data_IF_638548849925
#
_entry.id   IF_638548849925
#
_cell.length_a   1.000
_cell.length_b   1.000
_cell.length_c   1.000
_cell.angle_alpha   90.00
_cell.angle_beta   90.00
_cell.angle_gamma   90.00
#
_symmetry.space_group_name_H-M   'P 1'
#
loop_
_entity.id
_entity.type
_entity.pdbx_description
1 polymer ?
#
# COMPACT_ATOMS: atom_id res chain seq x y z
N UNK A 1 2.69 -10.85 -20.69
CA UNK A 1 3.03 -10.75 -19.04
C UNK A 1 4.44 -9.94 -18.64
N UNK A 2 4.55 -8.87 -18.37
CA UNK A 2 5.98 -8.48 -18.12
C UNK A 2 6.86 -9.19 -16.81
N UNK A 3 7.87 -9.36 -17.31
CA UNK A 3 8.79 -9.84 -16.04
C UNK A 3 8.68 -9.08 -14.87
N UNK A 4 8.03 -9.51 -13.53
CA UNK A 4 8.32 -8.58 -12.59
C UNK A 4 10.14 -7.97 -12.59
N UNK A 5 10.89 -9.00 -12.87
CA UNK A 5 12.53 -8.60 -12.68
C UNK A 5 12.57 -7.18 -12.99
N UNK A 6 11.87 -7.39 -14.15
CA UNK A 6 12.13 -6.37 -15.37
C UNK A 6 11.73 -4.65 -14.58
N UNK A 7 10.72 -4.77 -14.38
CA UNK A 7 10.28 -3.70 -14.01
C UNK A 7 10.66 -2.47 -13.23
N UNK A 8 11.19 -1.28 -13.41
CA UNK A 8 11.53 -0.14 -12.75
C UNK A 8 10.67 0.74 -12.19
N UNK A 9 11.04 1.04 -10.57
CA UNK A 9 9.98 2.26 -10.02
C UNK A 9 9.97 3.34 -10.46
N UNK A 10 10.78 3.81 -11.33
CA UNK A 10 10.53 5.30 -11.71
C UNK A 10 9.95 5.36 -12.91
N UNK A 11 9.97 4.15 -14.29
CA UNK A 11 9.62 4.07 -15.27
C UNK A 11 7.64 3.44 -15.37
N UNK A 12 8.04 2.79 -14.13
CA UNK A 12 6.87 1.33 -14.38
C UNK A 12 6.07 1.80 -12.90
N UNK A 13 6.27 2.64 -12.50
CA UNK A 13 5.94 2.73 -11.13
C UNK A 13 5.59 1.78 -10.08
N UNK A 14 6.14 0.73 -10.05
CA UNK A 14 5.92 -0.63 -9.40
C UNK A 14 7.43 -1.16 -9.74
N UNK A 15 8.10 -2.11 -8.27
CA UNK A 15 8.94 -2.94 -8.44
C UNK A 15 8.38 -3.98 -7.81
N UNK A 16 9.34 -5.37 -7.46
CA UNK A 16 8.95 -6.16 -6.26
C UNK A 16 10.74 -6.45 -6.32
N UNK A 17 10.63 -6.86 -4.94
CA UNK A 17 11.97 -7.47 -3.93
C UNK A 17 11.39 -8.78 -3.78
N UNK A 18 12.26 -9.85 -3.92
CA UNK A 18 11.95 -11.08 -3.42
C UNK A 18 12.42 -11.07 -2.53
N UNK A 19 11.70 -12.47 -1.58
CA UNK A 19 11.99 -12.67 -0.41
C UNK A 19 12.73 -11.51 0.49
N UNK A 20 12.50 -10.05 0.37
CA UNK A 20 12.92 -9.35 0.98
C UNK A 20 12.22 -8.76 2.36
N UNK A 21 11.00 -9.95 3.19
CA UNK A 21 10.99 -9.57 4.38
C UNK A 21 11.02 -11.56 4.73
N UNK A 22 11.18 -11.77 4.32
CA UNK A 22 11.85 -13.48 4.64
C UNK A 22 11.72 -13.90 5.72
N UNK A 23 12.64 -12.45 6.29
CA UNK A 23 13.75 -12.69 7.90
C UNK A 23 12.68 -12.37 8.95
N UNK A 24 11.79 -11.48 8.54
CA UNK A 24 10.55 -10.84 9.38
C UNK A 24 9.23 -11.46 9.37
N UNK A 25 9.01 -12.33 9.12
CA UNK A 25 8.13 -12.86 9.06
C UNK A 25 7.61 -13.68 10.58
N UNK A 26 8.20 -14.17 11.60
CA UNK A 26 7.82 -14.31 12.74
C UNK A 26 7.65 -13.48 13.81
N UNK A 27 8.52 -11.97 13.17
CA UNK A 27 8.33 -10.65 14.03
C UNK A 27 7.08 -10.33 13.25
N UNK A 28 7.18 -10.21 12.18
CA UNK A 28 5.31 -9.78 11.69
C UNK A 28 4.21 -10.75 12.44
N UNK A 29 4.34 -11.97 12.06
CA UNK A 29 3.24 -12.91 13.19
C UNK A 29 3.26 -12.17 14.02
N UNK A 30 4.05 -11.88 14.85
CA UNK A 30 4.14 -12.31 16.46
C UNK A 30 3.12 -10.50 17.11
N UNK A 31 3.78 -9.63 16.38
CA UNK A 31 3.02 -8.51 16.03
C UNK A 31 1.76 -8.47 16.03
N UNK A 32 1.20 -9.14 14.38
CA UNK A 32 -0.05 -8.70 13.77
C UNK A 32 -0.74 -9.81 14.28
N UNK A 33 -0.32 -10.61 15.34
CA UNK A 33 -1.55 -11.36 16.06
C UNK A 33 -1.84 -11.07 17.33
N UNK A 34 -1.94 -9.21 17.79
CA UNK A 34 -2.41 -8.44 18.49
C UNK A 34 -4.01 -7.90 17.62
N UNK A 35 -3.62 -7.90 16.89
CA UNK A 35 -4.87 -7.14 15.75
C UNK A 35 -6.43 -8.00 15.48
N UNK A 36 -7.30 -7.52 15.19
CA UNK A 36 -8.22 -8.47 15.24
C UNK A 36 -8.12 -9.08 13.73
N UNK A 37 -8.76 -10.41 13.54
CA UNK A 37 -8.63 -12.00 12.61
C UNK A 37 -9.87 -10.88 12.04
N UNK A 38 -9.97 -11.73 10.58
CA UNK A 38 -11.55 -11.69 10.03
C UNK A 38 -11.93 -9.83 9.32
N UNK A 39 -11.02 -9.28 9.51
CA UNK A 39 -11.64 -7.73 9.04
C UNK A 39 -10.79 -7.59 7.52
N UNK A 40 -11.94 -6.69 6.87
CA UNK A 40 -11.23 -6.45 5.70
C UNK A 40 -9.83 -5.63 5.13
N UNK A 41 -9.75 -4.82 6.11
CA UNK A 41 -8.66 -3.94 6.44
C UNK A 41 -8.31 -3.81 7.81
N UNK A 42 -7.48 -3.44 8.08
CA UNK A 42 -6.88 -3.09 9.68
C UNK A 42 -6.15 -2.11 9.82
N UNK A 43 -6.38 -1.12 10.39
CA UNK A 43 -5.53 0.53 10.02
C UNK A 43 -4.98 0.39 11.86
N UNK A 44 -3.45 0.18 11.73
CA UNK A 44 -2.32 -0.28 12.61
C UNK A 44 -1.97 1.09 12.60
N UNK A 45 -2.06 1.62 14.21
CA UNK A 45 -1.37 2.66 15.19
C UNK A 45 -1.11 3.02 16.03
N UNK A 46 0.20 3.44 16.54
CA UNK A 46 0.58 3.45 17.91
C UNK A 46 1.15 1.85 18.45
N UNK A 47 1.61 0.82 17.40
CA UNK A 47 2.31 0.01 17.79
C UNK A 47 4.04 -0.03 17.51
N UNK A 48 5.00 0.39 18.91
CA UNK A 48 5.91 0.81 19.22
C UNK A 48 7.12 -0.79 18.38
N UNK A 49 6.39 -1.86 18.24
CA UNK A 49 7.06 -2.91 17.58
C UNK A 49 7.00 -2.84 16.37
N UNK A 50 5.87 -2.63 15.82
CA UNK A 50 5.80 -2.66 14.44
C UNK A 50 6.41 -1.79 13.77
N UNK A 51 6.40 -0.30 14.02
CA UNK A 51 7.24 0.98 14.03
C UNK A 51 8.65 0.75 13.72
N UNK A 52 9.25 -0.06 14.78
CA UNK A 52 11.05 -0.62 14.85
C UNK A 52 10.80 -1.30 13.72
N UNK A 53 10.14 -2.08 13.09
CA UNK A 53 10.41 -3.12 12.88
C UNK A 53 10.60 -2.63 11.45
N UNK A 54 9.88 -1.46 10.59
CA UNK A 54 9.29 -0.98 9.97
C UNK A 54 10.46 0.78 9.66
N UNK A 55 10.93 0.46 10.62
CA UNK A 55 12.06 1.76 10.80
C UNK A 55 12.55 1.93 9.40
N UNK A 56 13.60 3.41 9.17
CA UNK A 56 14.35 3.12 7.89
C UNK A 56 15.33 2.36 8.11
N UNK A 57 16.22 2.16 9.30
CA UNK A 57 17.00 1.19 9.80
C UNK A 57 16.94 -0.23 9.50
N UNK A 58 15.65 -0.53 9.08
CA UNK A 58 15.33 -2.23 8.98
C UNK A 58 15.29 -2.22 7.59
N UNK A 59 15.40 -3.56 7.20
CA UNK A 59 15.27 -3.90 6.02
C UNK A 59 14.12 -3.21 4.53
N UNK A 60 13.32 -2.98 4.98
CA UNK A 60 11.51 -2.36 4.49
C UNK A 60 12.08 -0.62 4.40
N UNK A 61 11.99 -0.22 5.32
CA UNK A 61 12.38 0.82 5.85
C UNK A 61 13.71 1.86 4.49
N UNK A 62 14.68 0.77 4.99
CA UNK A 62 16.11 1.07 3.89
C UNK A 62 15.68 0.81 2.40
N UNK A 63 14.66 -0.13 1.82
CA UNK A 63 14.68 -0.33 0.72
C UNK A 63 13.72 1.15 0.50
N UNK A 64 12.44 1.54 0.95
CA UNK A 64 11.15 2.45 0.35
C UNK A 64 11.99 3.90 0.53
N UNK A 65 13.74 4.02 1.48
CA UNK A 65 14.64 5.01 1.41
C UNK A 65 15.24 5.47 0.29
N UNK A 66 15.95 4.33 -0.32
CA UNK A 66 16.53 3.79 -2.08
C UNK A 66 15.86 4.30 -2.83
N UNK A 67 14.64 3.39 -2.69
CA UNK A 67 13.60 3.89 -3.80
C UNK A 67 12.89 5.46 -3.89
N UNK A 68 12.99 5.94 -2.83
CA UNK A 68 12.73 7.72 -2.46
C UNK A 68 13.83 8.17 -3.41
N UNK A 69 15.07 7.82 -3.01
CA UNK A 69 16.35 8.61 -3.21
C UNK A 69 16.21 9.61 -1.75
N UNK A 70 15.97 9.51 -0.60
CA UNK A 70 15.81 10.17 0.70
C UNK A 70 15.37 9.57 1.71
N UNK A 71 15.92 10.28 3.27
CA UNK A 71 14.96 9.44 4.24
C UNK A 71 13.11 9.68 4.65
N UNK A 72 12.93 8.09 4.61
CA UNK A 72 11.53 8.10 4.85
C UNK A 72 11.63 7.34 6.08
N UNK A 73 10.05 7.94 6.62
CA UNK A 73 9.46 7.31 8.12
C UNK A 73 8.29 6.40 7.38
N UNK A 74 7.86 4.94 8.29
CA UNK A 74 6.76 4.53 7.69
C UNK A 74 5.20 5.41 8.40
N UNK A 75 4.52 5.53 7.74
CA UNK A 75 3.34 6.62 8.07
C UNK A 75 1.99 6.51 8.42
N UNK A 76 2.00 5.39 7.66
CA UNK A 76 0.59 4.70 8.09
C UNK A 76 0.39 2.93 7.48
N UNK A 77 -0.22 1.83 8.44
CA UNK A 77 -0.29 0.65 8.06
C UNK A 77 -1.07 -0.03 8.05
N UNK A 78 -1.91 -0.36 7.14
CA UNK A 78 -3.11 -1.45 6.94
C UNK A 78 -2.79 -2.89 6.77
N UNK A 79 -2.94 -3.61 7.67
CA UNK A 79 -3.03 -5.25 7.39
C UNK A 79 -4.81 -5.59 6.79
N UNK A 80 -4.50 -5.74 5.45
CA UNK A 80 -5.49 -6.67 4.79
C UNK A 80 -5.57 -7.93 4.95
N UNK A 81 -6.81 -8.47 5.41
CA UNK A 81 -6.88 -9.98 5.39
C UNK A 81 -8.51 -10.11 4.38
N UNK A 82 -8.10 -10.92 2.88
CA UNK A 82 -9.24 -11.32 2.59
C UNK A 82 -9.03 -12.76 2.67
N UNK A 83 -10.15 -12.89 2.82
CA UNK A 83 -10.58 -14.84 3.21
C UNK A 83 -11.90 -14.79 2.79
N UNK A 84 -12.62 -16.13 2.80
CA UNK A 84 -14.07 -16.47 2.53
C UNK A 84 -15.09 -15.52 2.73
N UNK A 85 -15.24 -14.77 4.03
CA UNK A 85 -15.86 -13.43 4.48
C UNK A 85 -15.30 -12.54 4.30
N UNK A 86 -14.48 -11.68 3.65
CA UNK A 86 -14.13 -10.82 3.56
C UNK A 86 -13.51 -10.64 2.49
N UNK A 87 -13.79 -11.03 1.24
CA UNK A 87 -13.66 -11.16 -0.03
C UNK A 87 -14.12 -9.81 -0.94
N UNK A 88 -13.66 -9.10 -1.30
CA UNK A 88 -14.27 -7.83 -2.08
C UNK A 88 -13.44 -7.09 -3.15
N UNK A 89 -14.14 -6.97 -4.12
CA UNK A 89 -13.05 -5.63 -4.75
C UNK A 89 -12.97 -4.74 -4.96
N UNK A 90 -11.88 -3.69 -5.44
CA UNK A 90 -11.40 -2.67 -5.17
C UNK A 90 -11.41 -2.44 -6.57
N UNK A 91 -12.09 -1.25 -7.33
CA UNK A 91 -11.91 -0.88 -8.48
C UNK A 91 -10.90 -0.03 -9.00
N UNK A 92 -10.34 0.65 -10.10
CA UNK A 92 -9.13 1.38 -10.19
C UNK A 92 -8.93 2.57 -9.69
N UNK A 93 -8.65 3.30 -8.63
CA UNK A 93 -8.67 4.22 -7.96
C UNK A 93 -6.98 4.65 -8.08
N UNK A 94 -6.71 6.23 -7.35
CA UNK A 94 -4.91 6.74 -7.10
C UNK A 94 -5.44 6.79 -5.57
N UNK A 95 -4.52 6.21 -4.56
CA UNK A 95 -4.67 6.79 -2.73
C UNK A 95 -4.41 8.32 -3.00
N UNK A 96 -5.60 8.99 -2.55
CA UNK A 96 -5.38 10.22 -2.49
C UNK A 96 -5.25 10.72 -1.50
N UNK A 97 -5.43 10.12 -0.18
CA UNK A 97 -5.63 10.56 1.41
C UNK A 97 -4.02 9.90 1.79
N UNK A 98 -4.00 11.11 3.19
CA UNK A 98 -2.93 10.65 4.45
C UNK A 98 -3.25 10.55 5.75
N UNK A 99 -3.06 9.47 6.83
CA UNK A 99 -3.66 9.58 7.68
C UNK A 99 -2.74 10.56 8.37
N UNK A 100 -3.34 11.43 9.82
CA UNK A 100 -3.34 12.33 10.51
C UNK A 100 -3.48 12.47 12.11
N UNK A 101 -2.88 12.76 12.87
CA UNK A 101 -3.30 12.35 14.38
C UNK A 101 -4.28 13.36 14.93
N UNK A 102 -3.95 14.76 14.23
CA UNK A 102 -5.21 15.89 14.31
C UNK A 102 -5.61 16.58 13.05
N UNK A 103 -6.92 16.93 13.01
CA UNK A 103 -7.38 17.67 12.21
C UNK A 103 -7.57 18.85 12.73
N UNK A 104 -7.07 19.88 11.23
CA UNK A 104 -6.49 21.08 11.35
C UNK A 104 -6.78 22.45 10.21
N UNK A 105 -6.94 23.64 10.03
CA UNK A 105 -7.31 24.33 9.18
C UNK A 105 -5.93 24.84 8.41
N UNK A 106 -5.50 23.79 6.84
CA UNK A 106 -4.00 24.16 6.75
C UNK A 106 -4.82 24.11 5.49
N UNK A 107 -4.40 25.53 4.68
CA UNK A 107 -4.39 25.37 3.42
C UNK A 107 -3.91 24.11 2.16
N UNK A 108 -4.30 24.10 1.50
CA UNK A 108 -4.56 22.55 0.37
C UNK A 108 -5.29 21.83 0.74
N UNK A 109 -5.32 21.05 2.18
CA UNK A 109 -5.54 20.14 2.64
C UNK A 109 -7.35 20.19 2.63
N UNK A 110 -7.97 19.36 2.24
CA UNK A 110 -9.11 18.91 2.74
C UNK A 110 -9.52 18.41 1.07
N UNK A 111 -10.92 17.42 0.96
CA UNK A 111 -11.72 17.20 1.94
C UNK A 111 -11.29 16.33 3.18
N UNK A 112 -11.88 15.90 4.34
CA UNK A 112 -11.37 15.37 5.66
C UNK A 112 -12.06 14.25 5.40
N UNK A 113 -12.08 12.88 5.89
CA UNK A 113 -12.78 11.94 6.55
C UNK A 113 -11.94 11.22 7.41
N UNK A 114 -13.18 10.25 8.11
CA UNK A 114 -12.93 9.30 9.38
C UNK A 114 -12.73 8.04 8.86
N UNK A 115 -12.11 6.97 9.07
CA UNK A 115 -11.70 5.75 8.53
C UNK A 115 -11.20 4.97 9.91
N UNK A 116 -12.33 4.43 10.43
CA UNK A 116 -12.03 3.45 11.82
C UNK A 116 -11.41 4.55 12.48
N UNK A 117 -12.23 5.49 13.27
CA UNK A 117 -11.50 6.55 14.33
C UNK A 117 -10.30 7.03 13.59
N UNK A 118 -9.76 6.79 12.69
CA UNK A 118 -8.68 7.79 12.27
C UNK A 118 -8.69 8.53 11.30
N UNK A 119 -8.44 10.08 11.72
CA UNK A 119 -8.11 10.97 10.88
C UNK A 119 -7.94 10.64 9.73
N UNK A 120 -8.66 11.52 8.40
CA UNK A 120 -7.53 11.35 6.67
C UNK A 120 -8.14 12.56 6.67
N UNK A 121 -7.19 13.01 5.63
CA UNK A 121 -7.30 14.08 4.78
C UNK A 121 -6.64 14.13 3.26
N UNK A 122 -7.17 14.61 2.05
CA UNK A 122 -6.44 14.86 0.59
C UNK A 122 -5.80 16.09 0.98
N UNK A 123 -4.21 15.57 0.90
CA UNK A 123 -3.02 16.88 0.78
C UNK A 123 -3.19 17.55 -0.69
N UNK A 124 -2.35 18.59 -0.46
CA UNK A 124 -1.80 18.60 -1.96
C UNK A 124 -1.21 17.89 -2.91
N UNK A 125 -1.67 17.31 -4.38
CA UNK A 125 -1.01 16.14 -4.52
C UNK A 125 0.08 15.82 -4.63
N UNK A 126 0.99 16.77 -4.46
CA UNK A 126 2.89 16.67 -4.53
C UNK A 126 2.84 16.05 -3.24
N UNK A 127 1.74 16.09 -2.01
CA UNK A 127 2.33 14.94 -0.82
C UNK A 127 2.35 13.48 -1.13
N UNK A 128 0.91 13.34 -1.76
CA UNK A 128 0.97 11.99 -2.60
C UNK A 128 1.92 11.79 -3.25
N UNK A 129 2.67 12.07 -4.26
CA UNK A 129 3.55 12.04 -5.42
C UNK A 129 4.58 11.82 -4.46
N UNK A 130 5.59 12.43 -3.34
CA UNK A 130 6.15 12.39 -2.95
C UNK A 130 6.44 11.27 -1.90
N UNK A 131 5.59 10.13 -1.90
CA UNK A 131 5.14 9.22 -1.10
C UNK A 131 5.29 7.57 -2.04
N UNK A 132 5.81 6.81 -1.31
CA UNK A 132 5.75 5.23 -1.46
C UNK A 132 5.40 4.26 -0.83
N UNK A 133 4.50 3.64 -1.60
CA UNK A 133 3.56 2.40 -0.67
C UNK A 133 4.45 0.98 -0.63
N UNK A 134 4.50 0.28 0.21
CA UNK A 134 5.02 -1.27 0.53
C UNK A 134 4.04 -1.75 1.00
N UNK A 135 4.10 -3.04 0.21
CA UNK A 135 2.95 -4.36 0.33
C UNK A 135 3.54 -5.80 0.38
N UNK A 136 3.87 -5.77 1.98
CA UNK A 136 4.67 -7.12 2.52
C UNK A 136 3.55 -8.58 2.72
N UNK A 137 4.11 -9.20 1.82
CA UNK A 137 2.99 -10.87 1.58
C UNK A 137 3.12 -11.46 2.48
N UNK A 138 2.34 -11.52 3.70
CA UNK A 138 2.22 -12.95 4.34
C UNK A 138 1.69 -14.18 4.01
N UNK A 139 1.17 -13.69 2.76
CA UNK A 139 0.48 -14.88 2.34
C UNK A 139 0.74 -14.88 1.05
N UNK A 140 1.23 -16.45 0.07
CA UNK A 140 1.11 -15.99 -1.29
C UNK A 140 -0.26 -15.91 -2.08
N UNK A 141 0.05 -14.52 -3.07
CA UNK A 141 -0.50 -14.38 -3.91
C UNK A 141 -0.25 -15.20 -5.22
N UNK A 142 -1.51 -15.64 -6.08
CA UNK A 142 -1.50 -16.38 -7.30
C UNK A 142 -2.63 -15.38 -8.04
N UNK A 143 -2.68 -15.18 -9.30
CA UNK A 143 -3.79 -14.93 -10.37
C UNK A 143 -5.19 -15.13 -9.93
N UNK A 144 -5.60 -15.99 -9.24
CA UNK A 144 -6.78 -16.46 -8.44
C UNK A 144 -7.22 -15.64 -7.05
N UNK A 145 -6.50 -15.49 -6.66
CA UNK A 145 -6.57 -15.00 -5.18
C UNK A 145 -6.69 -13.41 -4.95
N UNK A 146 -6.92 -12.64 -5.83
CA UNK A 146 -7.36 -11.21 -5.72
C UNK A 146 -6.03 -10.54 -5.75
N UNK A 147 -5.08 -10.41 -6.75
CA UNK A 147 -3.98 -9.81 -6.73
C UNK A 147 -3.77 -8.80 -6.71
N UNK A 148 -2.68 -7.68 -6.79
CA UNK A 148 -3.14 -6.08 -6.64
C UNK A 148 -3.05 -5.80 -8.44
N UNK A 149 -3.14 -5.34 -8.92
CA UNK A 149 -3.37 -4.95 -10.47
C UNK A 149 -2.68 -3.05 -10.55
N UNK A 150 -1.88 -3.04 -11.27
CA UNK A 150 -1.58 -1.77 -11.54
C UNK A 150 -1.37 -0.92 -12.61
N UNK A 151 -1.71 0.20 -13.12
CA UNK A 151 -1.33 0.41 -14.07
C UNK A 151 -0.12 1.33 -14.79
N UNK A 152 0.58 0.73 -15.51
CA UNK A 152 1.96 0.87 -15.43
C UNK A 152 2.15 2.16 -15.61
N UNK A 153 3.01 3.28 -15.32
CA UNK A 153 3.46 4.52 -15.77
C UNK A 153 2.74 5.23 -15.28
N UNK A 154 1.00 5.61 -14.74
CA UNK A 154 0.27 6.00 -14.21
C UNK A 154 0.62 6.59 -13.33
N UNK A 155 1.52 7.05 -12.30
CA UNK A 155 1.82 7.33 -11.59
C UNK A 155 2.43 9.05 -12.40
N UNK A 156 2.97 9.00 -12.98
CA UNK A 156 3.36 9.89 -14.16
C UNK A 156 2.92 11.01 -14.37
N UNK A 157 0.76 10.59 -14.34
CA UNK A 157 0.08 11.77 -14.80
C UNK A 157 -0.77 12.43 -13.88
N UNK A 158 0.29 12.55 -12.23
CA UNK A 158 -0.55 13.40 -11.71
C UNK A 158 -1.45 13.12 -11.00
N UNK A 159 -2.90 14.29 -10.27
CA UNK A 159 -3.66 13.66 -9.79
C UNK A 159 -5.27 13.34 -11.18
N UNK A 160 -5.21 12.40 -11.44
CA UNK A 160 -6.57 11.58 -12.19
C UNK A 160 -7.56 11.98 -11.87
N UNK A 161 -8.81 13.10 -12.44
CA UNK A 161 -10.24 12.77 -12.19
C UNK A 161 -10.45 11.64 -12.41
N UNK A 162 -11.57 11.62 -11.31
CA UNK A 162 -12.33 10.01 -11.20
C UNK A 162 -12.80 9.71 -12.17
N UNK A 163 -13.60 10.38 -12.69
CA UNK A 163 -14.74 10.20 -14.08
C UNK A 163 -13.69 10.01 -15.06
N UNK A 164 -11.97 9.87 -15.66
CA UNK A 164 -10.92 9.31 -16.09
C UNK A 164 -10.46 8.57 -16.08
N UNK A 165 -10.31 7.64 -15.13
CA UNK A 165 -9.61 6.50 -14.51
C UNK A 165 -9.77 5.39 -15.27
N UNK A 166 -11.15 4.80 -15.89
CA UNK A 166 -11.20 3.99 -16.24
C UNK A 166 -10.71 4.40 -17.81
N UNK A 167 -10.74 4.84 -18.84
CA UNK A 167 -10.08 5.33 -19.80
C UNK A 167 -8.17 5.66 -19.70
N UNK A 168 -7.99 6.16 -18.84
CA UNK A 168 -6.40 5.88 -18.66
C UNK A 168 -5.98 4.69 -18.53
N UNK A 169 -6.33 3.84 -18.06
CA UNK A 169 -6.01 2.57 -17.41
C UNK A 169 -6.35 1.58 -18.95
N UNK A 170 -7.54 2.15 -19.45
CA UNK A 170 -7.35 1.37 -21.13
C UNK A 170 -6.20 1.89 -22.02
N UNK A 171 -6.29 2.72 -22.11
CA UNK A 171 -4.36 3.25 -22.59
C UNK A 171 -3.10 2.36 -22.25
N UNK A 172 -3.19 1.86 -20.63
CA UNK A 172 -1.94 1.67 -20.08
C UNK A 172 -1.91 0.48 -19.96
N UNK A 173 0.00 -0.06 -19.94
CA UNK A 173 -0.11 -1.62 -19.64
C UNK A 173 -0.61 -2.06 -18.28
N UNK A 174 -1.50 -2.69 -17.97
CA UNK A 174 -1.89 -3.20 -16.51
C UNK A 174 -1.10 -5.06 -16.18
N UNK A 175 -0.24 -4.50 -15.21
CA UNK A 175 0.06 -5.37 -14.39
C UNK A 175 0.31 -6.27 -13.15
N UNK A 176 -0.30 -7.57 -12.88
CA UNK A 176 -0.51 -8.32 -12.22
C UNK A 176 0.21 -8.80 -11.49
N UNK A 177 0.50 -8.26 -10.09
CA UNK A 177 1.34 -8.37 -8.76
C UNK A 177 1.22 -9.71 -8.29
N UNK A 178 1.85 -10.73 -8.69
CA UNK A 178 1.74 -12.03 -7.90
C UNK A 178 3.10 -12.37 -7.05
N UNK A 179 2.83 -12.72 -5.76
CA UNK A 179 4.01 -12.82 -4.84
C UNK A 179 3.72 -14.28 -4.10
N UNK A 180 5.25 -14.49 -3.92
CA UNK A 180 5.60 -15.67 -2.88
C UNK A 180 5.26 -15.47 -1.23
N UNK A 181 5.76 -15.89 -0.32
CA UNK A 181 5.42 -15.61 0.98
C UNK A 181 6.70 -14.64 1.65
N UNK A 182 6.60 -13.50 1.85
CA UNK A 182 8.17 -12.61 2.34
C UNK A 182 8.11 -11.85 1.05
N UNK A 183 7.93 -12.01 0.25
CA UNK A 183 8.11 -11.21 -1.08
C UNK A 183 7.41 -9.51 -0.70
N UNK A 184 8.41 -8.43 -1.28
CA UNK A 184 7.58 -7.05 -1.25
C UNK A 184 7.57 -6.44 -2.57
N UNK A 185 6.11 -6.22 -2.55
CA UNK A 185 5.79 -5.34 -3.68
C UNK A 185 5.92 -3.58 -3.34
N UNK A 186 7.03 -2.95 -3.70
CA UNK A 186 6.93 -1.28 -3.25
C UNK A 186 6.57 -0.51 -4.84
N UNK A 187 5.71 0.70 -4.82
CA UNK A 187 5.39 1.40 -5.76
C UNK A 187 4.87 2.71 -5.50
N UNK A 188 5.11 3.57 -6.45
CA UNK A 188 4.99 5.15 -5.95
C UNK A 188 3.43 5.01 -5.78
N UNK A 189 3.36 5.96 -4.73
CA UNK A 189 1.90 5.88 -4.19
C UNK A 189 0.71 6.50 -5.15
N UNK A 190 0.85 7.53 -5.96
CA UNK A 190 0.08 7.83 -7.30
C UNK A 190 -0.16 6.96 -8.29
N UNK A 191 0.30 5.78 -8.20
CA UNK A 191 -0.31 4.73 -9.46
C UNK A 191 -1.33 4.41 -9.19
N UNK A 192 -2.05 4.41 -10.35
CA UNK A 192 -3.71 3.48 -10.55
C UNK A 192 -3.36 2.51 -9.93
N UNK A 193 -4.41 1.52 -9.08
CA UNK A 193 -4.65 0.45 -9.15
C UNK A 193 -5.72 -0.12 -8.66
N UNK A 194 -5.98 -1.68 -8.40
CA UNK A 194 -7.22 -2.32 -8.14
C UNK A 194 -6.72 -3.37 -7.89
N UNK A 195 -8.01 -4.28 -7.72
CA UNK A 195 -8.19 -5.76 -6.96
C UNK A 195 -9.46 -6.27 -7.17
N UNK A 196 -9.18 -6.84 -7.77
CA UNK A 196 -10.72 -7.67 -8.37
C UNK A 196 -10.62 -8.55 -6.60
N UNK A 197 -12.00 -9.31 -6.83
CA UNK A 197 -12.44 -10.40 -5.61
C UNK A 197 -11.85 -11.81 -5.90
N UNK A 198 -11.55 -12.63 -5.26
CA UNK A 198 -11.00 -13.86 -5.56
C UNK A 198 -11.64 -14.70 -6.67
N UNK A 199 -11.28 -15.25 -7.60
CA UNK A 199 -12.09 -16.16 -8.09
C UNK A 199 -12.39 -17.66 -8.24
N UNK A 200 -13.38 -18.25 -7.28
CA UNK A 200 -13.49 -19.03 -6.24
C UNK A 200 -13.61 -20.28 -7.91
N UNK A 201 -12.35 -20.95 -8.19
CA UNK A 201 -12.64 -22.21 -8.85
C UNK A 201 -13.09 -23.19 -8.09
N UNK A 202 -13.58 -23.84 -8.74
CA UNK A 202 -14.16 -25.31 -8.47
C UNK A 202 -13.58 -26.16 -7.52
N UNK A 203 -13.50 -26.59 -6.55
CA UNK A 203 -12.63 -27.30 -5.66
C UNK A 203 -11.26 -27.05 -5.32
N UNK A 204 -10.97 -25.72 -5.73
CA UNK A 204 -9.73 -24.76 -4.81
C UNK A 204 -10.76 -24.31 -3.49
N UNK A 205 -10.51 -24.75 -2.36
CA UNK A 205 -10.21 -23.32 -1.11
C UNK A 205 -10.38 -22.68 -0.94
N UNK A 206 -10.85 -21.75 -0.24
CA UNK A 206 -10.22 -20.12 -0.75
C UNK A 206 -9.36 -20.00 0.30
N UNK A 207 -8.05 -19.39 -0.60
CA UNK A 207 -6.97 -19.60 0.55
C UNK A 207 -7.31 -18.14 0.73
N UNK A 208 -6.81 -17.76 2.04
CA UNK A 208 -6.47 -16.52 2.96
C UNK A 208 -5.46 -15.95 2.34
N UNK A 209 -5.51 -14.55 2.25
CA UNK A 209 -4.52 -13.92 2.08
C UNK A 209 -4.32 -12.09 2.82
N UNK A 210 -3.13 -12.56 3.59
CA UNK A 210 -2.83 -11.46 4.30
C UNK A 210 -1.68 -10.46 3.54
N UNK A 211 -1.88 -9.23 4.01
CA UNK A 211 -0.72 -8.38 2.86
C UNK A 211 -1.00 -6.97 4.00
N UNK A 212 0.03 -6.40 4.69
CA UNK A 212 0.58 -5.42 5.10
C UNK A 212 0.71 -4.72 4.41
N UNK A 213 -0.17 -3.48 4.24
CA UNK A 213 0.51 -2.39 3.31
C UNK A 213 1.20 -0.82 4.11
N UNK A 214 1.87 -0.71 4.07
CA UNK A 214 3.06 0.20 4.63
C UNK A 214 2.62 1.64 3.92
N UNK A 215 2.81 2.59 4.01
CA UNK A 215 3.40 3.72 3.23
C UNK A 215 3.62 4.56 4.13
N UNK A 216 5.15 4.98 3.35
CA UNK A 216 6.57 5.74 3.60
C UNK A 216 5.72 7.34 2.69
N UNK A 217 7.02 8.48 3.65
CA UNK A 217 6.49 9.73 3.30
C UNK A 217 8.04 10.34 3.93
N UNK A 218 8.47 11.17 3.37
CA UNK A 218 10.09 12.43 3.81
C UNK A 218 9.03 13.24 4.43
N UNK A 219 9.99 14.14 5.13
CA UNK A 219 9.71 15.28 6.34
C UNK A 219 8.35 15.45 6.89
N UNK A 220 8.18 16.45 6.95
CA UNK A 220 6.85 16.72 8.13
C UNK A 220 5.84 17.34 7.06
N UNK A 221 4.52 17.20 7.73
CA UNK A 221 3.57 18.08 6.95
C UNK A 221 3.74 19.24 7.43
N UNK A 222 3.37 20.66 6.96
CA UNK A 222 2.96 21.80 6.79
C UNK A 222 2.30 22.23 8.63
N UNK A 223 2.98 22.33 9.79
CA UNK A 223 2.19 22.98 10.98
C UNK A 223 0.59 23.18 10.99
N UNK A 224 -0.10 22.95 11.84
CA UNK A 224 -0.02 21.85 12.81
C UNK A 224 -0.37 20.52 12.52
N UNK A 225 0.05 19.82 11.30
CA UNK A 225 -0.60 18.65 11.00
C UNK A 225 1.06 17.84 11.51
N UNK A 226 0.30 16.81 11.74
CA UNK A 226 1.37 15.58 12.02
C UNK A 226 0.73 14.26 11.53
N UNK A 227 1.64 13.09 10.71
CA UNK A 227 1.87 12.06 10.38
C UNK A 227 1.29 11.40 11.21
N UNK A 228 -0.20 10.62 11.13
CA UNK A 228 -0.45 9.81 12.51
C UNK A 228 0.74 8.97 13.18
N UNK A 229 1.45 8.15 11.79
CA UNK A 229 2.48 6.91 12.79
C UNK A 229 1.58 5.68 12.35
N UNK A 230 2.74 4.54 12.91
CA UNK A 230 2.51 3.54 13.07
C UNK A 230 2.16 3.39 14.36
#
# INVERSE_FOLDING_TARGET
>A
MVDPAALDIDRDGACLHRGLATALLNDLAAILAKWPDGHAGVRISGDPDLARLLDADGPIGAMAAKVRGCDVRPVRAVLFDKNERTDWSLGWHQDRTIAVREQAEVSGFGPWSVKQGIRHVEPPFTVIEGMVTVRIHLDPVDENNAPLLVALGSHLLGRIPVGEVDAVVAGLPVHTCLADVGDVWCYRTPILHASNAASLQVGAGHRRRRVLQVDYAAGDLPAPLEWLGI
#
